data_IF_594041592302
#
_entry.id   IF_594041592302
#
_cell.length_a   1.000
_cell.length_b   1.000
_cell.length_c   1.000
_cell.angle_alpha   90.00
_cell.angle_beta   90.00
_cell.angle_gamma   90.00
#
_symmetry.space_group_name_H-M   'P 1'
#
loop_
_entity.id
_entity.type
_entity.pdbx_description
1 polymer ?
#
# COMPACT_ATOMS: atom_id res chain seq x y z
N UNK A 1 -1.45 20.14 -30.78
CA UNK A 1 -0.99 19.36 -30.11
C UNK A 1 -1.67 17.93 -29.66
N UNK A 2 -2.14 18.11 -28.20
CA UNK A 2 -2.50 17.02 -28.18
C UNK A 2 -4.14 16.44 -28.07
N UNK A 3 -5.26 17.28 -28.89
CA UNK A 3 -6.30 17.37 -28.82
C UNK A 3 -5.79 16.70 -30.68
N UNK A 4 -5.51 17.47 -31.28
CA UNK A 4 -5.32 17.12 -32.93
C UNK A 4 -4.61 15.37 -32.77
N UNK A 5 -4.03 14.96 -31.79
CA UNK A 5 -3.60 13.67 -31.60
C UNK A 5 -4.43 12.72 -31.49
N UNK A 6 -5.27 13.24 -30.38
CA UNK A 6 -6.80 11.85 -29.97
C UNK A 6 -7.32 12.22 -31.17
N UNK A 7 -7.76 13.27 -32.14
CA UNK A 7 -8.48 12.83 -33.18
C UNK A 7 -7.86 12.27 -33.94
N UNK A 8 -6.65 12.34 -34.57
CA UNK A 8 -5.92 11.26 -35.28
C UNK A 8 -5.92 9.92 -34.58
N UNK A 9 -5.79 9.69 -33.35
CA UNK A 9 -5.87 8.31 -33.11
C UNK A 9 -7.35 7.43 -33.21
N UNK A 10 -8.56 8.44 -33.19
CA UNK A 10 -10.40 7.99 -33.60
C UNK A 10 -9.95 7.52 -34.34
N UNK A 11 -9.59 8.68 -35.61
CA UNK A 11 -10.03 7.81 -37.19
C UNK A 11 -8.99 6.80 -37.59
N UNK A 12 -7.92 6.94 -36.83
CA UNK A 12 -6.90 5.61 -37.66
C UNK A 12 -7.12 4.45 -37.04
N UNK A 13 -7.52 4.04 -35.51
CA UNK A 13 -7.93 3.31 -34.90
C UNK A 13 -8.94 2.34 -35.04
N UNK A 14 -9.84 3.30 -35.76
CA UNK A 14 -11.03 2.89 -35.28
C UNK A 14 -12.09 2.70 -34.02
N UNK A 15 -10.94 3.19 -32.77
CA UNK A 15 -11.65 2.43 -31.51
C UNK A 15 -12.43 3.87 -30.98
N UNK A 16 -13.26 3.08 -30.47
CA UNK A 16 -14.34 3.17 -29.29
C UNK A 16 -13.69 3.98 -27.72
N UNK A 17 -12.62 3.67 -27.80
CA UNK A 17 -12.19 4.51 -26.37
C UNK A 17 -10.92 4.30 -26.38
N UNK A 18 -10.58 5.81 -25.95
CA UNK A 18 -8.94 6.03 -25.31
C UNK A 18 -8.98 6.23 -23.98
N UNK A 19 -8.30 5.41 -23.08
CA UNK A 19 -7.78 5.84 -21.89
C UNK A 19 -6.48 6.25 -21.58
N UNK A 20 -6.90 6.69 -20.50
CA UNK A 20 -4.94 7.00 -20.10
C UNK A 20 -5.22 7.08 -18.32
N UNK A 21 -4.56 6.41 -17.84
CA UNK A 21 -4.10 6.05 -16.27
C UNK A 21 -2.92 6.50 -15.54
N UNK A 22 -3.19 8.04 -14.78
CA UNK A 22 -1.68 8.51 -14.31
C UNK A 22 -2.15 8.32 -12.50
N UNK A 23 -1.02 8.38 -12.14
CA UNK A 23 -0.64 9.17 -10.68
C UNK A 23 -1.30 10.43 -10.51
N UNK A 24 -2.22 11.08 -9.82
CA UNK A 24 -3.17 12.02 -9.87
C UNK A 24 -2.19 13.45 -9.37
N UNK A 25 -0.83 13.08 -8.72
CA UNK A 25 0.02 13.46 -8.43
C UNK A 25 0.69 14.40 -9.44
N UNK A 26 0.71 13.98 -10.79
CA UNK A 26 1.10 14.04 -12.05
C UNK A 26 0.44 15.93 -12.15
N UNK A 27 -0.88 16.31 -12.45
CA UNK A 27 -1.47 17.16 -12.72
C UNK A 27 -1.27 18.36 -11.61
N UNK A 28 -0.12 19.00 -11.54
CA UNK A 28 0.49 20.42 -10.82
C UNK A 28 1.49 19.69 -9.80
N UNK A 29 1.64 18.67 -9.41
CA UNK A 29 2.44 18.41 -8.22
C UNK A 29 3.99 18.09 -9.13
N UNK A 30 3.76 16.68 -9.50
CA UNK A 30 5.35 16.28 -10.31
C UNK A 30 5.22 17.16 -11.60
N UNK A 31 4.15 17.52 -12.35
CA UNK A 31 4.37 18.32 -13.73
C UNK A 31 3.37 19.89 -13.65
N UNK A 32 4.29 20.66 -13.58
CA UNK A 32 3.89 22.04 -13.16
C UNK A 32 2.69 22.41 -14.42
N UNK A 33 1.48 22.85 -14.34
CA UNK A 33 0.62 23.13 -15.22
C UNK A 33 0.16 22.17 -15.81
N UNK A 34 0.36 20.65 -15.55
CA UNK A 34 -0.39 19.96 -15.97
C UNK A 34 -2.04 19.82 -15.56
N UNK A 35 -2.58 20.25 -14.46
CA UNK A 35 -3.79 20.61 -14.00
C UNK A 35 -4.46 21.55 -14.67
N UNK A 36 -3.68 22.43 -15.62
CA UNK A 36 -4.34 23.53 -16.56
C UNK A 36 -4.83 22.60 -17.74
N UNK A 37 -3.34 21.90 -18.26
CA UNK A 37 -3.71 20.99 -19.36
C UNK A 37 -4.52 20.26 -19.68
N UNK A 38 -5.07 19.43 -18.57
CA UNK A 38 -6.21 18.80 -18.10
C UNK A 38 -7.51 19.42 -18.25
N UNK A 39 -7.50 20.72 -17.67
CA UNK A 39 -9.23 21.78 -17.77
C UNK A 39 -9.04 22.29 -19.49
N UNK A 40 -8.23 22.53 -19.94
CA UNK A 40 -7.82 22.78 -21.20
C UNK A 40 -8.59 21.78 -22.28
N UNK A 41 -8.07 20.71 -21.82
CA UNK A 41 -8.72 18.89 -22.79
C UNK A 41 -10.61 19.20 -22.30
N UNK A 42 -10.58 18.89 -21.32
CA UNK A 42 -11.84 19.33 -20.91
C UNK A 42 -12.82 20.48 -21.52
N UNK A 43 -12.47 21.56 -21.57
CA UNK A 43 -13.41 22.60 -22.50
C UNK A 43 -13.14 22.06 -23.43
N UNK A 44 -12.00 21.91 -24.46
CA UNK A 44 -12.68 21.30 -26.18
C UNK A 44 -13.20 19.75 -26.11
N UNK A 45 -13.23 18.63 -25.54
CA UNK A 45 -14.09 17.88 -25.15
C UNK A 45 -15.65 18.95 -25.27
N UNK A 46 -15.40 19.50 -24.62
CA UNK A 46 -16.80 19.83 -24.06
C UNK A 46 -17.55 20.94 -25.48
N UNK A 47 -16.83 21.70 -25.86
CA UNK A 47 -16.90 22.56 -26.74
C UNK A 47 -17.46 22.02 -28.52
N UNK A 48 -16.66 21.11 -28.79
CA UNK A 48 -16.38 20.89 -30.07
C UNK A 48 -17.15 19.44 -30.25
N UNK A 49 -17.47 18.37 -29.32
CA UNK A 49 -18.54 17.36 -29.71
C UNK A 49 -18.02 16.10 -30.44
N UNK A 50 -17.07 16.07 -30.63
CA UNK A 50 -15.57 15.48 -31.03
C UNK A 50 -15.39 13.82 -30.46
N UNK A 51 -15.77 14.20 -29.04
CA UNK A 51 -15.37 12.84 -28.04
C UNK A 51 -16.44 13.72 -26.97
N UNK A 52 -16.66 12.49 -25.49
CA UNK A 52 -17.46 12.19 -24.63
C UNK A 52 -16.58 11.68 -23.16
N UNK A 53 -16.31 12.44 -22.26
CA UNK A 53 -15.94 11.75 -21.00
C UNK A 53 -16.99 10.75 -20.60
N UNK A 54 -16.24 9.93 -20.37
CA UNK A 54 -16.88 8.54 -19.59
C UNK A 54 -15.78 7.34 -18.37
N UNK A 55 -16.09 6.72 -18.00
CA UNK A 55 -15.55 5.82 -17.46
C UNK A 55 -15.97 4.59 -17.77
N UNK A 56 -15.00 3.19 -16.95
CA UNK A 56 -15.03 1.57 -18.02
C UNK A 56 -16.61 1.36 -17.01
N UNK A 57 -17.29 1.09 -16.11
CA UNK A 57 -18.70 1.22 -16.07
C UNK A 57 -19.99 1.55 -16.84
N UNK A 58 -19.25 2.91 -17.32
CA UNK A 58 -20.48 3.37 -18.10
C UNK A 58 -20.36 2.63 -19.51
N UNK A 59 -19.10 3.18 -20.27
CA UNK A 59 -19.04 2.24 -21.45
C UNK A 59 -19.33 0.75 -21.44
N UNK A 60 -18.69 0.20 -20.60
CA UNK A 60 -19.33 -1.39 -20.26
C UNK A 60 -20.91 -1.65 -20.51
N UNK A 61 -21.55 -0.75 -20.25
CA UNK A 61 -22.85 -1.05 -19.99
C UNK A 61 -23.49 -0.85 -21.14
N UNK A 62 -23.20 -0.26 -22.04
CA UNK A 62 -23.54 -0.18 -22.96
C UNK A 62 -23.01 -0.32 -24.74
N UNK A 63 -21.78 -1.05 -23.75
CA UNK A 63 -20.77 -2.01 -24.93
C UNK A 63 -20.46 -3.24 -24.33
N UNK A 64 -20.79 -4.41 -24.14
CA UNK A 64 -20.74 -5.41 -23.83
C UNK A 64 -19.38 -5.96 -24.01
N UNK A 65 -18.76 -6.73 -22.98
CA UNK A 65 -17.60 -7.38 -23.92
C UNK A 65 -17.64 -8.60 -24.16
N UNK A 66 -17.18 -8.60 -25.82
CA UNK A 66 -17.60 -9.98 -26.21
C UNK A 66 -16.52 -10.68 -26.17
N UNK A 67 -15.07 -10.03 -26.06
CA UNK A 67 -13.92 -10.96 -26.47
C UNK A 67 -13.27 -11.62 -24.47
N UNK A 68 -12.63 -12.49 -24.42
CA UNK A 68 -11.68 -12.52 -23.40
C UNK A 68 -10.43 -12.17 -23.63
N UNK A 69 -9.38 -11.84 -22.72
CA UNK A 69 -8.09 -11.41 -22.44
C UNK A 69 -7.64 -12.25 -21.58
N UNK A 70 -6.39 -13.09 -22.05
CA UNK A 70 -5.37 -13.55 -21.54
C UNK A 70 -4.46 -12.84 -20.45
N UNK A 71 -4.66 -12.79 -19.54
CA UNK A 71 -3.49 -11.90 -18.53
C UNK A 71 -2.23 -12.81 -18.93
N UNK A 72 -0.76 -12.09 -18.80
CA UNK A 72 0.22 -12.87 -19.11
C UNK A 72 0.70 -12.93 -17.35
N UNK A 73 1.13 -14.06 -16.79
CA UNK A 73 1.21 -14.94 -15.44
C UNK A 73 2.57 -13.75 -14.99
N UNK A 74 3.36 -13.49 -15.68
CA UNK A 74 4.55 -12.44 -15.15
C UNK A 74 5.80 -13.31 -14.64
N UNK A 75 6.18 -13.01 -13.85
CA UNK A 75 7.35 -13.62 -13.52
C UNK A 75 6.67 -14.79 -12.26
N UNK A 76 7.26 -16.08 -12.39
CA UNK A 76 6.99 -16.43 -11.22
C UNK A 76 5.30 -17.06 -10.87
N UNK A 77 4.74 -16.66 -12.08
CA UNK A 77 2.93 -16.63 -11.51
C UNK A 77 2.82 -15.98 -11.14
N UNK A 78 3.32 -14.77 -10.59
CA UNK A 78 3.25 -13.69 -9.68
C UNK A 78 2.36 -12.63 -10.69
N UNK A 79 2.23 -12.23 -11.67
CA UNK A 79 1.46 -11.33 -12.49
C UNK A 79 2.23 -10.17 -13.20
N UNK A 80 2.13 -10.09 -13.97
CA UNK A 80 2.22 -8.32 -14.36
C UNK A 80 1.93 -6.88 -13.45
N UNK A 81 3.00 -5.84 -14.08
CA UNK A 81 3.13 -4.66 -13.46
C UNK A 81 2.73 -3.76 -14.99
N UNK A 82 2.09 -2.62 -14.02
CA UNK A 82 2.05 -0.90 -15.51
C UNK A 82 3.39 -0.45 -15.27
N UNK A 83 4.59 -0.69 -14.48
CA UNK A 83 5.71 0.04 -14.20
C UNK A 83 6.94 -0.43 -14.17
N UNK A 84 7.17 -1.78 -14.29
CA UNK A 84 8.16 -2.89 -14.38
C UNK A 84 8.08 -3.51 -15.49
N UNK A 85 8.66 -3.77 -16.17
CA UNK A 85 9.02 -4.76 -17.57
C UNK A 85 8.52 -5.99 -16.78
N UNK A 86 9.38 -6.26 -15.77
CA UNK A 86 9.94 -7.78 -14.90
C UNK A 86 8.47 -8.12 -14.37
N UNK A 87 7.48 -7.59 -14.67
CA UNK A 87 6.25 -8.18 -14.02
C UNK A 87 5.86 -7.35 -12.41
N UNK A 88 6.02 -8.07 -11.67
CA UNK A 88 5.63 -7.99 -10.13
C UNK A 88 6.99 -7.84 -9.16
N UNK A 89 8.26 -8.47 -10.10
CA UNK A 89 9.64 -7.98 -9.42
C UNK A 89 10.18 -6.96 -9.10
N UNK A 90 9.50 -5.97 -8.85
CA UNK A 90 10.44 -4.72 -8.52
C UNK A 90 9.71 -4.77 -6.57
N UNK A 91 8.76 -5.31 -6.68
CA UNK A 91 8.20 -5.25 -5.31
C UNK A 91 8.91 -6.28 -4.26
N UNK A 92 9.76 -7.31 -4.87
CA UNK A 92 10.39 -8.50 -3.99
C UNK A 92 11.56 -9.27 -4.46
N UNK A 93 11.99 -8.42 -4.95
CA UNK A 93 13.28 -9.13 -6.03
C UNK A 93 14.39 -8.14 -6.02
N UNK A 94 15.71 -8.16 -6.68
CA UNK A 94 16.41 -7.08 -7.15
C UNK A 94 16.03 -7.86 -8.97
N UNK A 95 15.26 -6.86 -9.22
CA UNK A 95 14.94 -7.05 -11.05
C UNK A 95 15.83 -6.31 -11.79
N UNK A 96 16.59 -5.39 -11.17
CA UNK A 96 17.55 -4.37 -11.86
C UNK A 96 16.97 -3.22 -12.30
N UNK A 97 15.94 -2.85 -12.04
CA UNK A 97 14.90 -1.80 -11.83
C UNK A 97 15.23 -0.48 -11.29
N UNK A 98 15.74 0.55 -11.74
CA UNK A 98 16.48 1.24 -10.75
C UNK A 98 15.73 2.78 -10.85
N UNK A 99 15.31 3.38 -9.67
CA UNK A 99 14.86 4.59 -9.22
C UNK A 99 15.39 5.57 -8.16
N UNK A 100 15.46 6.48 -8.62
CA UNK A 100 16.55 7.88 -7.60
C UNK A 100 17.94 6.72 -7.42
N UNK A 101 19.09 7.45 -6.77
CA UNK A 101 19.74 7.46 -6.29
C UNK A 101 21.29 7.08 -7.46
N UNK A 102 22.41 5.97 -6.85
CA UNK A 102 23.42 6.24 -7.58
C UNK A 102 22.87 4.55 -8.72
N UNK A 103 23.64 5.43 -10.04
CA UNK A 103 23.94 3.71 -10.67
C UNK A 103 24.29 2.71 -10.33
N UNK A 104 25.26 2.67 -9.88
CA UNK A 104 25.86 1.22 -8.77
C UNK A 104 24.96 0.71 -7.97
N UNK A 105 24.03 1.57 -7.29
CA UNK A 105 23.31 0.66 -6.49
C UNK A 105 21.91 -0.59 -7.22
N UNK A 106 22.23 -1.82 -6.45
CA UNK A 106 21.33 -2.67 -6.18
C UNK A 106 20.42 -2.60 -5.40
N UNK A 107 19.37 -3.37 -5.92
CA UNK A 107 17.61 -4.17 -5.15
C UNK A 107 18.20 -4.83 -4.23
N UNK A 108 18.83 -5.85 -4.29
CA UNK A 108 18.90 -7.12 -3.21
C UNK A 108 18.61 -7.64 -1.97
N UNK A 109 18.49 -6.21 -1.53
CA UNK A 109 18.18 -6.19 0.16
C UNK A 109 16.57 -6.39 0.24
N UNK A 110 15.65 -6.32 -1.37
CA UNK A 110 13.75 -6.50 -1.51
C UNK A 110 13.69 -7.59 -1.15
N UNK A 111 14.51 -8.79 -1.33
CA UNK A 111 14.37 -10.26 -0.71
C UNK A 111 14.20 -10.37 0.51
N UNK A 112 15.47 -10.01 1.00
CA UNK A 112 15.41 -10.52 2.64
C UNK A 112 14.20 -9.84 3.16
N UNK A 113 14.27 -8.26 3.08
CA UNK A 113 13.10 -7.41 3.69
C UNK A 113 11.47 -8.16 3.63
N UNK A 114 11.37 -8.61 2.38
CA UNK A 114 10.23 -9.28 1.76
C UNK A 114 10.19 -10.35 2.95
N UNK A 115 10.96 -11.52 2.53
CA UNK A 115 11.25 -12.54 4.05
C UNK A 115 11.04 -11.78 5.35
N UNK A 116 11.82 -10.78 5.99
CA UNK A 116 11.49 -10.88 7.07
C UNK A 116 9.69 -10.14 7.78
N UNK A 117 9.10 -9.34 7.01
CA UNK A 117 7.83 -8.96 6.45
C UNK A 117 7.45 -10.43 6.88
N UNK A 118 7.07 -11.11 5.69
CA UNK A 118 6.52 -12.22 5.74
C UNK A 118 6.39 -13.18 6.89
N UNK A 119 7.67 -13.49 7.44
CA UNK A 119 8.35 -14.56 8.26
C UNK A 119 7.37 -13.66 10.06
N UNK A 120 7.28 -12.28 10.43
CA UNK A 120 6.11 -11.83 11.08
C UNK A 120 5.24 -12.15 10.74
N UNK A 121 4.68 -11.40 10.05
CA UNK A 121 3.29 -11.45 9.74
C UNK A 121 2.69 -12.95 9.67
N UNK A 122 3.39 -14.03 9.44
CA UNK A 122 2.74 -15.41 9.38
C UNK A 122 2.99 -15.92 10.86
N UNK A 123 3.70 -15.24 12.01
CA UNK A 123 3.95 -15.24 13.24
C UNK A 123 2.58 -14.41 14.23
N UNK A 124 2.42 -13.45 13.72
CA UNK A 124 1.06 -12.24 13.99
C UNK A 124 -0.43 -12.87 13.90
N UNK A 125 -0.03 -13.50 12.25
CA UNK A 125 -1.35 -14.43 12.28
C UNK A 125 -1.89 -15.55 12.70
N UNK A 126 -0.95 -16.26 13.21
CA UNK A 126 -1.24 -17.48 14.14
C UNK A 126 -1.25 -17.15 15.21
N UNK A 127 -0.53 -15.94 16.25
CA UNK A 127 -1.33 -15.28 17.16
C UNK A 127 -2.66 -14.55 17.29
N UNK A 128 -2.67 -14.14 15.87
CA UNK A 128 -4.30 -13.46 16.23
C UNK A 128 -5.52 -14.35 15.92
N UNK A 129 -5.17 -15.44 15.00
CA UNK A 129 -6.25 -16.68 15.05
C UNK A 129 -6.49 -17.37 16.33
N UNK A 130 -5.94 -17.71 17.06
CA UNK A 130 -5.27 -18.17 18.32
C UNK A 130 -5.99 -17.40 19.36
N UNK A 131 -5.52 -16.09 19.55
CA UNK A 131 -6.15 -15.32 20.78
C UNK A 131 -7.21 -14.57 20.78
N UNK A 132 -8.04 -14.60 19.07
CA UNK A 132 -8.85 -14.14 19.08
C UNK A 132 -10.36 -15.05 19.32
N UNK A 133 -9.79 -16.53 18.77
CA UNK A 133 -10.65 -17.85 19.27
C UNK A 133 -11.23 -17.93 20.52
N UNK A 134 -9.90 -17.74 21.65
CA UNK A 134 -9.53 -17.91 22.99
C UNK A 134 -10.70 -16.73 23.54
N UNK A 135 -10.59 -15.48 23.26
CA UNK A 135 -11.42 -14.53 23.64
C UNK A 135 -12.51 -14.43 23.60
N UNK A 136 -13.53 -14.77 22.21
CA UNK A 136 -14.35 -15.00 21.61
C UNK A 136 -15.20 -15.89 21.28
N UNK A 137 -14.61 -17.04 21.37
CA UNK A 137 -15.08 -18.48 21.25
C UNK A 137 -14.81 -18.83 19.55
N UNK A 138 -15.58 -19.69 19.07
CA UNK A 138 -15.55 -20.42 17.52
C UNK A 138 -16.45 -19.64 16.75
N UNK A 139 -17.68 -19.18 17.21
CA UNK A 139 -19.00 -18.48 16.80
C UNK A 139 -18.26 -17.48 15.88
N UNK A 140 -17.25 -16.63 16.22
CA UNK A 140 -16.78 -15.40 15.86
C UNK A 140 -15.43 -15.56 15.00
N UNK A 141 -15.26 -15.99 13.82
CA UNK A 141 -14.02 -16.32 12.99
C UNK A 141 -12.97 -15.17 12.97
N UNK A 142 -11.89 -15.17 13.09
CA UNK A 142 -10.91 -14.10 13.51
C UNK A 142 -11.07 -13.32 12.20
N UNK A 143 -11.03 -14.24 10.89
CA UNK A 143 -11.07 -13.21 9.60
C UNK A 143 -12.25 -12.07 9.44
N UNK A 144 -13.42 -12.63 9.98
CA UNK A 144 -14.51 -11.71 9.56
C UNK A 144 -14.33 -10.86 10.55
N UNK A 145 -14.15 -10.97 11.99
CA UNK A 145 -13.75 -9.77 12.82
C UNK A 145 -12.48 -8.83 12.41
N UNK A 146 -11.34 -9.32 11.46
CA UNK A 146 -11.03 -8.42 10.89
C UNK A 146 -11.63 -7.45 9.85
N UNK A 147 -12.24 -8.53 9.06
CA UNK A 147 -13.02 -7.95 8.01
C UNK A 147 -13.73 -6.25 8.37
N UNK A 148 -14.84 -6.73 9.75
CA UNK A 148 -15.59 -5.77 9.93
C UNK A 148 -15.30 -4.94 10.87
N UNK A 149 -13.80 -4.60 10.72
CA UNK A 149 -12.88 -3.92 11.72
C UNK A 149 -13.18 -2.69 10.47
N UNK A 150 -12.83 -3.17 9.13
CA UNK A 150 -12.67 -1.82 8.34
C UNK A 150 -13.05 -0.29 8.99
N UNK A 151 -14.34 0.27 9.45
CA UNK A 151 -14.86 1.29 9.65
C UNK A 151 -13.92 2.17 10.98
N UNK A 152 -13.37 0.91 11.49
CA UNK A 152 -12.44 1.71 12.51
C UNK A 152 -11.12 2.27 11.86
N UNK A 153 -10.72 1.82 11.00
CA UNK A 153 -9.17 2.40 10.21
C UNK A 153 -10.24 3.53 9.44
N UNK A 154 -11.26 3.46 8.81
CA UNK A 154 -11.54 4.40 8.20
C UNK A 154 -12.06 5.87 9.23
N UNK A 155 -11.88 5.58 10.46
CA UNK A 155 -12.21 6.49 11.25
C UNK A 155 -13.76 6.99 11.23
N UNK A 156 -14.78 6.13 11.01
CA UNK A 156 -16.47 6.46 10.89
C UNK A 156 -16.65 5.77 11.64
N UNK A 157 -16.19 5.17 12.64
CA UNK A 157 -16.76 4.68 14.51
C UNK A 157 -15.03 4.37 15.00
N UNK A 158 -15.66 4.48 16.30
CA UNK A 158 -14.71 4.44 17.48
C UNK A 158 -14.68 2.82 17.47
N UNK A 159 -13.18 2.78 17.89
CA UNK A 159 -12.87 1.23 18.49
C UNK A 159 -13.85 0.87 19.83
N UNK A 160 -14.04 1.64 21.12
CA UNK A 160 -14.70 0.90 21.87
C UNK A 160 -16.38 0.69 21.81
N UNK A 161 -17.02 1.41 20.35
CA UNK A 161 -18.07 1.39 20.04
C UNK A 161 -18.01 -0.35 19.24
N UNK A 162 -17.39 -0.12 18.15
CA UNK A 162 -16.96 -1.36 17.36
C UNK A 162 -17.02 -2.94 17.94
N UNK A 163 -15.60 -3.01 19.20
CA UNK A 163 -15.20 -3.84 19.90
C UNK A 163 -17.04 -3.95 21.22
N UNK A 164 -17.61 -3.39 21.62
CA UNK A 164 -18.79 -3.05 22.14
C UNK A 164 -19.80 -4.04 21.58
N UNK A 165 -19.66 -4.49 20.48
CA UNK A 165 -20.80 -5.44 19.61
C UNK A 165 -20.23 -7.12 20.13
N UNK A 166 -18.96 -7.26 20.60
CA UNK A 166 -18.28 -8.73 20.61
C UNK A 166 -18.14 -8.47 22.30
N UNK A 167 -17.62 -8.08 23.23
CA UNK A 167 -17.63 -8.31 24.35
C UNK A 167 -18.25 -6.62 25.28
N UNK A 168 -18.39 -6.74 26.35
CA UNK A 168 -18.83 -5.94 27.22
C UNK A 168 -17.29 -6.01 28.45
N UNK A 169 -16.08 -7.08 27.89
CA UNK A 169 -15.46 -6.77 29.35
C UNK A 169 -14.04 -6.43 28.92
N UNK A 170 -14.26 -5.06 30.10
CA UNK A 170 -12.71 -4.02 29.13
C UNK A 170 -11.95 -4.68 29.17
N UNK A 171 -10.80 -6.10 29.72
CA UNK A 171 -9.76 -6.51 29.54
C UNK A 171 -9.66 -6.95 27.72
N UNK A 172 -10.99 -7.82 27.72
CA UNK A 172 -10.89 -8.22 26.24
C UNK A 172 -10.90 -7.41 25.04
N UNK A 173 -11.74 -6.30 25.47
CA UNK A 173 -11.80 -5.00 24.89
C UNK A 173 -10.03 -4.41 24.30
N UNK A 174 -9.45 -4.23 25.45
CA UNK A 174 -7.81 -3.95 25.13
C UNK A 174 -7.06 -4.94 24.08
N UNK A 175 -7.43 -6.25 24.86
CA UNK A 175 -6.92 -7.51 24.54
C UNK A 175 -6.81 -7.47 22.44
N UNK A 176 -8.65 -7.27 22.15
CA UNK A 176 -9.06 -6.99 20.52
C UNK A 176 -8.32 -5.63 19.95
N UNK A 177 -8.54 -4.55 20.58
CA UNK A 177 -7.42 -3.88 20.26
C UNK A 177 -6.44 -3.44 19.62
N UNK A 178 -5.41 -4.36 20.84
CA UNK A 178 -4.00 -4.83 20.38
C UNK A 178 -4.12 -5.57 19.09
N UNK A 179 -4.80 -6.66 19.25
CA UNK A 179 -4.58 -7.46 18.10
C UNK A 179 -4.88 -6.83 16.77
N UNK A 180 -6.13 -6.28 17.02
CA UNK A 180 -6.38 -5.80 15.49
C UNK A 180 -5.92 -4.22 14.83
N UNK A 181 -5.17 -3.76 15.82
CA UNK A 181 -4.15 -2.63 15.72
C UNK A 181 -2.83 -3.12 15.14
N UNK A 182 -2.42 -4.42 15.39
CA UNK A 182 -1.45 -4.85 15.00
C UNK A 182 -1.43 -5.45 13.56
N UNK A 183 -2.47 -6.21 13.41
CA UNK A 183 -3.16 -6.47 11.81
C UNK A 183 -2.67 -5.00 10.88
N UNK A 184 -3.39 -4.07 11.47
CA UNK A 184 -3.69 -2.72 11.21
C UNK A 184 -2.23 -2.61 10.31
N UNK A 185 -1.15 -2.70 11.48
CA UNK A 185 0.50 -2.71 11.16
C UNK A 185 1.28 -3.72 10.63
N UNK A 186 0.69 -4.45 10.58
CA UNK A 186 1.44 -5.69 10.25
C UNK A 186 0.61 -5.60 8.42
N UNK A 187 -0.35 -4.98 7.96
CA UNK A 187 -0.65 -4.51 6.77
C UNK A 187 0.31 -3.10 6.37
N UNK A 188 0.50 -2.00 7.15
CA UNK A 188 0.76 -0.99 6.99
C UNK A 188 2.42 -1.55 6.47
N UNK A 189 3.26 -2.33 6.89
CA UNK A 189 4.63 -3.05 6.52
C UNK A 189 4.72 -3.48 5.29
N UNK A 190 3.54 -3.97 4.60
CA UNK A 190 3.70 -3.50 3.23
C UNK A 190 2.72 -2.98 1.93
N UNK A 191 3.38 -1.97 2.51
CA UNK A 191 3.33 -0.33 1.37
C UNK A 191 4.18 -0.63 0.41
N UNK A 192 3.40 -0.73 -0.87
CA UNK A 192 4.49 -1.07 -2.25
C UNK A 192 5.51 0.21 -2.11
N UNK A 193 5.56 1.69 -1.88
CA UNK A 193 6.35 2.36 -2.07
C UNK A 193 7.66 2.08 -1.28
N UNK A 194 7.68 1.51 -0.18
CA UNK A 194 8.87 0.77 1.03
C UNK A 194 9.69 -0.42 -0.33
N UNK A 195 9.32 -0.63 -1.85
CA UNK A 195 9.99 -1.58 -2.31
C UNK A 195 10.49 -0.52 -3.70
N UNK A 196 10.30 0.52 -4.26
CA UNK A 196 9.64 1.29 -4.93
C UNK A 196 11.53 1.91 -5.46
N UNK A 197 12.21 2.60 -4.88
CA UNK A 197 13.15 3.26 -5.08
C UNK A 197 14.69 2.50 -4.64
N UNK A 198 15.55 2.86 -4.96
CA UNK A 198 16.55 2.10 -4.78
C UNK A 198 17.54 1.59 -3.30
N UNK A 199 17.33 2.26 -2.20
CA UNK A 199 17.79 1.91 -1.10
C UNK A 199 17.14 1.74 0.07
N UNK A 200 17.86 0.61 0.61
CA UNK A 200 16.85 0.60 1.78
C UNK A 200 16.75 1.24 3.21
N UNK A 201 17.79 2.38 2.74
CA UNK A 201 17.86 2.98 4.35
C UNK A 201 16.92 4.42 3.84
N UNK A 202 16.35 4.45 2.67
CA UNK A 202 14.91 5.65 2.17
C UNK A 202 14.19 5.52 2.70
N UNK A 203 13.19 6.78 2.99
CA UNK A 203 12.40 6.92 3.78
C UNK A 203 11.35 6.47 3.68
N UNK A 204 10.98 5.47 2.57
CA UNK A 204 9.63 4.39 2.31
C UNK A 204 9.89 3.45 3.11
N UNK A 205 11.10 2.22 3.15
CA UNK A 205 11.39 1.48 3.71
C UNK A 205 11.70 1.09 4.92
N UNK A 206 12.20 2.24 5.37
CA UNK A 206 12.55 2.60 6.98
C UNK A 206 11.09 2.98 7.22
N UNK A 207 10.11 3.04 6.57
CA UNK A 207 8.70 3.57 7.68
C UNK A 207 8.32 2.00 7.79
N UNK A 208 8.19 1.16 6.81
CA UNK A 208 8.03 -0.10 6.53
C UNK A 208 8.40 -1.00 7.45
N UNK A 209 9.56 -0.69 7.65
CA UNK A 209 10.30 -1.41 9.43
C UNK A 209 9.70 -0.39 10.20
N UNK A 210 9.25 0.69 10.46
CA UNK A 210 8.31 1.36 11.89
C UNK A 210 7.18 0.21 11.91
N UNK A 211 5.96 0.12 10.77
CA UNK A 211 5.67 -0.54 10.79
C UNK A 211 4.92 -1.94 11.70
N UNK A 212 6.14 -2.60 11.15
CA UNK A 212 6.78 -4.15 11.74
C UNK A 212 6.87 -3.87 12.91
N UNK A 213 7.90 -2.91 13.63
CA UNK A 213 7.67 -3.02 14.78
C UNK A 213 6.62 -2.60 15.61
N UNK A 214 5.94 -1.57 15.41
CA UNK A 214 4.49 -1.26 16.01
C UNK A 214 3.46 -2.18 16.26
N UNK A 215 3.57 -3.26 14.77
CA UNK A 215 3.11 -4.48 14.87
C UNK A 215 3.36 -5.46 16.15
N UNK A 216 4.34 -5.27 15.69
CA UNK A 216 5.21 -6.80 16.74
C UNK A 216 5.16 -6.05 18.76
N UNK A 217 5.31 -5.23 18.49
CA UNK A 217 4.89 -4.38 19.66
C UNK A 217 3.59 -4.57 20.52
N UNK A 218 2.63 -4.06 19.82
CA UNK A 218 1.23 -4.55 20.22
C UNK A 218 0.69 -6.28 19.91
N UNK A 219 1.85 -7.04 19.46
CA UNK A 219 1.88 -8.55 19.92
C UNK A 219 2.57 -9.06 21.34
N UNK A 220 3.47 -8.51 21.59
CA UNK A 220 4.62 -8.59 22.71
C UNK A 220 3.81 -9.47 23.92
N UNK A 221 2.67 -9.07 24.32
CA UNK A 221 2.18 -9.20 25.49
C UNK A 221 1.12 -10.93 25.26
N UNK A 222 1.03 -11.22 23.92
CA UNK A 222 0.46 -12.34 23.69
C UNK A 222 1.16 -13.68 23.32
N UNK A 223 2.28 -13.28 23.25
CA UNK A 223 3.40 -14.84 23.03
C UNK A 223 4.54 -14.63 24.14
N UNK A 224 5.47 -16.02 23.95
CA UNK A 224 6.61 -15.82 25.28
C UNK A 224 7.73 -15.95 23.92
N UNK A 225 7.59 -16.19 22.57
CA UNK A 225 8.44 -15.78 21.80
C UNK A 225 8.62 -14.33 21.59
N UNK A 226 10.43 -14.56 21.29
CA UNK A 226 10.76 -12.85 20.96
C UNK A 226 10.69 -12.97 19.72
N UNK A 227 9.92 -12.08 19.48
CA UNK A 227 9.46 -11.48 17.74
C UNK A 227 10.27 -10.83 17.55
N UNK A 228 10.80 -9.83 18.48
CA UNK A 228 12.28 -8.60 17.99
C UNK A 228 13.13 -9.25 17.63
N UNK A 229 13.56 -10.38 18.41
CA UNK A 229 15.16 -11.21 17.54
C UNK A 229 14.74 -11.72 16.43
N UNK A 230 13.47 -12.63 16.35
CA UNK A 230 13.00 -12.85 15.02
C UNK A 230 13.02 -11.97 13.84
N UNK A 231 12.47 -10.93 13.82
CA UNK A 231 12.85 -10.07 13.06
C UNK A 231 13.97 -9.05 12.68
N UNK A 232 14.71 -8.82 13.67
CA UNK A 232 16.17 -8.47 13.61
C UNK A 232 17.34 -9.78 13.03
N UNK A 233 17.23 -10.57 13.35
CA UNK A 233 17.97 -11.76 12.59
C UNK A 233 17.23 -11.83 10.94
N UNK A 234 16.10 -11.67 10.55
CA UNK A 234 15.53 -11.39 9.50
C UNK A 234 16.59 -10.44 8.63
N UNK A 235 15.76 -9.17 9.46
CA UNK A 235 16.31 -8.04 8.38
C UNK A 235 18.05 -7.51 8.34
N UNK A 236 18.77 -8.31 9.17
CA UNK A 236 20.39 -8.27 9.16
C UNK A 236 20.74 -8.34 7.92
N UNK A 237 20.16 -9.18 6.84
CA UNK A 237 20.06 -9.89 5.57
C UNK A 237 19.99 -9.01 4.44
N UNK A 238 19.06 -7.75 4.74
CA UNK A 238 18.87 -6.75 4.07
C UNK A 238 20.06 -5.95 4.45
N UNK A 239 20.74 -5.50 3.34
CA UNK A 239 21.55 -4.42 3.62
C UNK A 239 21.03 -3.02 2.59
N UNK A 240 21.81 -2.13 3.27
CA UNK A 240 21.46 -0.45 2.19
C UNK A 240 23.14 -0.87 1.24
N UNK A 241 22.84 0.17 0.25
CA UNK A 241 24.15 0.30 -0.63
C UNK A 241 25.28 0.91 0.37
N UNK A 242 25.06 2.18 1.02
CA UNK A 242 25.52 2.80 1.37
C UNK A 242 25.73 1.92 2.73
N UNK A 243 27.37 2.02 3.18
CA UNK A 243 27.99 1.01 3.87
C UNK A 243 27.93 1.67 5.26
N UNK A 244 27.69 3.25 5.67
CA UNK A 244 27.15 3.55 6.95
C UNK A 244 25.97 3.29 7.18
N UNK A 245 25.49 3.04 6.58
CA UNK A 245 23.20 3.19 7.09
C UNK A 245 23.11 1.43 7.36
N UNK A 246 23.97 0.76 7.00
CA UNK A 246 24.34 -0.92 7.52
C UNK A 246 23.46 -1.74 6.54
N UNK A 247 22.33 -2.11 8.42
CA UNK A 247 21.67 -3.07 7.53
C UNK A 247 19.85 -2.98 8.11
N UNK A 248 19.07 -3.77 7.48
CA UNK A 248 17.68 -3.60 7.83
C UNK A 248 17.76 -3.52 9.57
N UNK A 249 18.27 -4.46 10.63
CA UNK A 249 18.62 -4.35 11.89
C UNK A 249 18.74 -3.09 11.97
N UNK A 250 20.02 -2.64 11.48
CA UNK A 250 20.90 -1.19 12.18
C UNK A 250 19.38 -0.09 12.09
N UNK A 251 18.75 -0.09 10.80
CA UNK A 251 17.66 0.82 10.71
C UNK A 251 16.77 0.46 11.56
N UNK A 252 16.30 -0.73 11.83
CA UNK A 252 15.38 -1.00 12.30
C UNK A 252 15.66 -1.03 14.37
N UNK A 253 16.80 -1.08 14.62
CA UNK A 253 17.35 -0.79 16.26
C UNK A 253 17.23 1.40 16.66
N UNK A 254 17.51 1.81 15.07
CA UNK A 254 17.75 3.29 15.37
C UNK A 254 16.28 3.42 15.68
N UNK A 255 15.02 3.38 14.82
CA UNK A 255 13.36 3.25 14.58
C UNK A 255 13.06 3.21 16.23
N UNK A 256 13.70 2.15 16.83
CA UNK A 256 13.19 1.68 18.33
C UNK A 256 13.74 3.18 18.60
N UNK A 257 15.08 3.87 19.26
CA UNK A 257 15.29 4.69 19.73
C UNK A 257 14.33 5.43 19.86
N UNK A 258 14.11 6.04 18.44
CA UNK A 258 13.25 6.93 18.06
C UNK A 258 11.44 6.91 19.00
N UNK A 259 11.05 5.26 18.83
CA UNK A 259 9.87 5.17 19.10
C UNK A 259 9.30 5.30 21.12
N UNK A 260 10.95 5.02 21.04
CA UNK A 260 10.75 5.11 23.01
C UNK A 260 10.78 6.23 23.54
N UNK A 261 11.35 7.59 23.07
CA UNK A 261 11.30 8.72 23.17
C UNK A 261 9.82 9.32 23.26
N UNK A 262 9.58 10.03 24.42
CA UNK A 262 8.60 10.53 24.88
C UNK A 262 7.03 11.05 23.69
N UNK A 263 6.29 9.85 22.47
CA UNK A 263 5.95 9.61 21.73
C UNK A 263 5.06 8.60 22.08
N UNK A 264 5.10 8.42 23.25
CA UNK A 264 3.89 7.23 23.82
C UNK A 264 2.83 7.27 24.30
N UNK A 265 2.15 8.24 23.55
CA UNK A 265 0.84 8.56 23.92
C UNK A 265 -0.13 9.22 22.41
N UNK A 266 0.18 9.13 21.50
CA UNK A 266 -0.55 8.98 20.39
C UNK A 266 -1.10 7.48 19.92
N UNK A 267 -0.20 6.25 20.51
CA UNK A 267 -0.67 5.23 19.35
C UNK A 267 -2.22 5.02 20.64
N UNK A 268 -2.42 5.15 21.50
CA UNK A 268 -3.97 5.16 22.01
C UNK A 268 -5.01 6.05 21.45
N UNK A 269 -4.66 7.09 20.74
CA UNK A 269 -5.44 8.16 20.43
C UNK A 269 -5.54 8.59 19.10
N UNK A 270 -6.21 8.13 18.17
CA UNK A 270 -6.29 8.09 16.52
C UNK A 270 -6.45 10.08 16.38
N UNK A 271 -5.86 11.03 17.19
CA UNK A 271 -6.22 12.17 16.62
C UNK A 271 -5.07 12.50 16.09
N UNK A 272 -4.55 12.50 14.84
CA UNK A 272 -3.63 12.58 14.04
C UNK A 272 -3.38 13.98 14.42
N UNK A 273 -1.84 14.75 14.09
CA UNK A 273 -1.90 15.79 13.71
C UNK A 273 -1.56 16.39 12.24
N UNK A 274 -2.77 16.96 12.16
CA UNK A 274 -3.29 17.63 10.62
C UNK A 274 -1.79 17.41 9.72
N UNK A 275 -2.27 15.83 8.73
CA UNK A 275 -1.44 16.23 7.39
C UNK A 275 -3.11 16.17 6.98
N UNK A 276 -2.79 17.70 6.25
CA UNK A 276 -3.68 17.97 5.22
C UNK A 276 -3.67 16.53 3.97
N UNK A 277 -4.74 16.24 4.19
CA UNK A 277 -5.66 15.61 3.17
C UNK A 277 -5.79 16.40 1.89
N UNK A 278 -4.89 16.28 0.94
CA UNK A 278 -4.80 16.04 -0.45
C UNK A 278 -5.26 14.28 -0.61
N UNK A 279 -5.93 13.55 -0.76
CA UNK A 279 -6.43 12.29 -1.42
C UNK A 279 -6.66 12.72 -2.91
N UNK A 280 -5.56 12.70 -3.63
CA UNK A 280 -5.71 12.77 -4.82
C UNK A 280 -5.43 11.09 -5.69
N UNK A 281 -6.57 10.66 -4.98
CA UNK A 281 -6.73 9.62 -5.79
C UNK A 281 -6.46 9.59 -7.49
N UNK A 282 -5.54 8.66 -7.76
CA UNK A 282 -5.40 8.05 -8.88
C UNK A 282 -6.24 8.22 -10.06
N UNK A 283 -5.52 9.74 -11.03
CA UNK A 283 -6.94 10.00 -12.14
C UNK A 283 -6.67 9.36 -13.46
N UNK A 284 -7.86 8.62 -13.49
CA UNK A 284 -8.51 8.01 -14.98
C UNK A 284 -9.36 8.96 -15.36
N UNK A 285 -8.74 8.79 -17.05
CA UNK A 285 -9.96 9.80 -17.79
C UNK A 285 -9.74 8.88 -18.62
N UNK A 286 -11.08 8.76 -19.37
CA UNK A 286 -11.58 7.37 -20.47
C UNK A 286 -12.61 8.88 -21.44
N UNK A 287 -12.09 8.75 -22.76
CA UNK A 287 -12.70 9.33 -23.96
C UNK A 287 -13.57 8.45 -24.72
N UNK A 288 -15.15 8.47 -25.26
CA UNK A 288 -15.45 7.99 -25.67
C UNK A 288 -15.20 8.63 -26.68
N UNK A 289 -15.33 7.80 -28.42
CA UNK A 289 -15.79 8.68 -29.64
C UNK A 289 -17.42 9.36 -29.69
N UNK A 290 -17.65 10.30 -30.07
CA UNK A 290 -18.98 10.87 -30.12
C UNK A 290 -19.63 9.89 -31.82
#
# INVERSE_FOLDING_TARGET
MLYERLLTIAKTEGQNLIHTATDGEIYGHHEPYGDMALAALIKKVHDREDFQFTNYATYLAQHPATEEAFLHDGEEAKGTSWSCSHGVSRWYRDCGCHTGGDESWNQKWRTPLRQAFDHLACKLDAIFEKEVTNLLGTEMKPRDLLHSFSPVILAHEDMDTFLGRHTKDPDTKEALAKLLLGQKYKHFSFTSCGWFFNDLAGLEPRQNIVYALMALRLYEGFTKESLLELLLEDLQKAKANRKQDGTGRTLALEAMKELSGEVGSPLLHPQSPHCPERSLSGQLWVLQTG
#
